data_IF_295027568165
#
_entry.id   IF_295027568165
#
_cell.length_a   1.000
_cell.length_b   1.000
_cell.length_c   1.000
_cell.angle_alpha   90.00
_cell.angle_beta   90.00
_cell.angle_gamma   90.00
#
_symmetry.space_group_name_H-M   'P 1'
#
loop_
_entity.id
_entity.type
_entity.pdbx_description
1 polymer ?
#
# COMPACT_ATOMS: atom_id res chain seq x y z
N UNK A 1 13.93 13.13 5.38
CA UNK A 1 12.13 13.31 5.12
C UNK A 1 11.98 12.55 3.78
N UNK A 2 11.60 11.64 3.63
CA UNK A 2 10.99 11.14 2.47
C UNK A 2 9.09 12.18 1.70
N UNK A 3 9.43 11.19 0.43
CA UNK A 3 8.04 12.35 -0.05
C UNK A 3 7.28 11.25 -0.86
N UNK A 4 6.28 10.91 -0.79
CA UNK A 4 5.52 10.27 -1.77
C UNK A 4 4.40 11.20 -3.35
N UNK A 5 4.78 10.91 -4.38
CA UNK A 5 4.27 11.22 -6.01
C UNK A 5 3.53 10.19 -6.25
N UNK A 6 2.33 10.19 -6.32
CA UNK A 6 0.94 9.21 -6.87
C UNK A 6 0.51 10.07 -8.19
N UNK A 7 0.98 9.00 -9.38
CA UNK A 7 0.86 9.30 -10.78
C UNK A 7 -0.24 8.27 -11.44
N UNK A 8 -1.27 8.92 -10.75
CA UNK A 8 -2.89 8.31 -10.91
C UNK A 8 -3.71 8.96 -12.01
N UNK A 9 -4.25 8.41 -12.90
CA UNK A 9 -5.71 8.76 -13.79
C UNK A 9 -6.40 9.70 -12.58
N UNK A 10 -6.34 11.17 -12.75
CA UNK A 10 -7.21 11.38 -12.10
C UNK A 10 -7.64 12.75 -13.29
N UNK A 11 -9.31 13.12 -12.80
CA UNK A 11 -10.06 14.43 -13.37
C UNK A 11 -9.18 15.15 -13.75
N UNK A 12 -8.60 15.84 -14.13
CA UNK A 12 -7.87 17.09 -14.02
C UNK A 12 -5.78 16.79 -14.55
N UNK A 13 -6.13 18.01 -15.03
CA UNK A 13 -4.09 18.19 -15.38
C UNK A 13 -3.44 18.37 -14.24
N UNK A 14 -2.05 17.73 -13.95
CA UNK A 14 -1.61 17.44 -12.41
C UNK A 14 0.08 18.06 -13.34
N UNK A 15 0.64 18.82 -13.20
CA UNK A 15 1.85 19.36 -13.16
C UNK A 15 2.87 18.64 -12.99
N UNK A 16 2.81 17.41 -12.93
CA UNK A 16 4.13 16.46 -12.32
C UNK A 16 5.22 16.88 -12.29
N UNK A 17 5.82 17.59 -13.31
CA UNK A 17 7.06 18.21 -13.66
C UNK A 17 7.30 19.00 -12.58
N UNK A 18 6.59 20.22 -12.50
CA UNK A 18 6.20 21.55 -11.12
C UNK A 18 6.79 20.86 -10.01
N UNK A 19 5.94 19.54 -9.74
CA UNK A 19 6.15 19.02 -8.13
C UNK A 19 7.04 17.94 -8.10
N UNK A 20 7.62 17.85 -8.92
CA UNK A 20 9.37 17.04 -9.04
C UNK A 20 10.49 18.50 -8.62
N UNK A 21 9.47 19.19 -9.49
CA UNK A 21 11.01 20.47 -9.13
C UNK A 21 10.81 20.78 -7.58
N UNK A 22 9.93 20.96 -6.99
CA UNK A 22 9.21 21.33 -5.76
C UNK A 22 10.26 20.57 -4.49
N UNK A 23 10.13 19.47 -5.13
CA UNK A 23 11.02 18.19 -4.09
C UNK A 23 12.42 18.24 -4.20
N UNK A 24 12.50 18.84 -5.16
CA UNK A 24 14.61 19.15 -5.64
C UNK A 24 15.22 20.19 -4.69
N UNK A 25 14.01 21.38 -4.70
CA UNK A 25 13.99 22.58 -4.10
C UNK A 25 14.06 22.35 -2.99
N UNK A 26 13.01 21.76 -2.15
CA UNK A 26 13.33 21.44 -0.65
C UNK A 26 14.28 20.53 -0.05
N UNK A 27 15.02 19.73 -1.43
CA UNK A 27 15.82 18.80 -0.83
C UNK A 27 15.97 17.76 -0.41
N UNK A 28 14.75 17.14 -0.83
CA UNK A 28 14.71 15.61 -0.20
C UNK A 28 15.03 14.64 -0.88
N UNK A 29 15.43 13.67 -0.24
CA UNK A 29 16.42 12.83 -0.33
C UNK A 29 15.85 11.65 -0.69
N UNK A 30 14.75 10.61 -0.39
CA UNK A 30 13.89 9.59 -0.86
C UNK A 30 12.42 9.92 -1.52
N UNK A 31 12.62 9.62 -2.39
CA UNK A 31 10.99 9.91 -3.33
C UNK A 31 10.35 8.53 -3.25
N UNK A 32 9.17 8.17 -3.14
CA UNK A 32 7.89 6.66 -3.28
C UNK A 32 7.50 7.65 -4.54
N UNK A 33 7.29 7.13 -5.58
CA UNK A 33 6.27 6.96 -6.71
C UNK A 33 5.70 6.09 -7.28
N UNK A 34 4.54 6.14 -7.55
CA UNK A 34 3.56 5.12 -7.42
C UNK A 34 2.58 5.76 -9.15
N UNK A 35 2.42 4.71 -9.28
CA UNK A 35 0.98 4.85 -10.68
C UNK A 35 1.86 5.21 -11.75
N UNK A 36 1.03 5.17 -13.23
CA UNK A 36 1.56 5.10 -14.49
C UNK A 36 2.42 6.31 -15.19
N UNK A 37 3.10 5.90 -16.05
CA UNK A 37 4.25 6.64 -16.69
C UNK A 37 5.65 7.28 -15.90
N UNK A 38 5.72 6.56 -15.20
CA UNK A 38 6.86 7.38 -14.09
C UNK A 38 8.24 8.08 -14.43
N UNK A 39 8.83 7.99 -15.89
CA UNK A 39 9.74 7.90 -16.52
C UNK A 39 10.24 9.52 -16.31
N UNK A 40 9.20 10.57 -16.92
CA UNK A 40 9.72 11.76 -16.64
C UNK A 40 9.97 12.24 -15.05
N UNK A 41 9.41 12.18 -14.71
CA UNK A 41 9.14 12.23 -13.02
C UNK A 41 10.40 11.44 -12.35
N UNK A 42 10.77 10.69 -12.72
CA UNK A 42 11.86 9.46 -12.27
C UNK A 42 13.06 10.15 -12.92
N UNK A 43 13.19 10.72 -13.70
CA UNK A 43 14.19 11.17 -15.14
C UNK A 43 14.73 12.39 -13.99
N UNK A 44 13.72 13.53 -13.74
CA UNK A 44 14.25 14.28 -13.64
C UNK A 44 14.67 14.30 -11.85
N UNK A 45 14.03 13.78 -11.27
CA UNK A 45 14.67 13.53 -9.60
C UNK A 45 15.51 12.95 -9.73
N UNK A 46 16.12 11.37 -10.48
CA UNK A 46 17.16 11.60 -10.54
C UNK A 46 18.58 11.93 -10.92
N UNK A 47 18.39 13.05 -11.53
CA UNK A 47 19.11 14.39 -12.23
C UNK A 47 19.81 15.14 -10.89
N UNK A 48 19.06 15.34 -10.01
CA UNK A 48 19.27 15.83 -8.72
C UNK A 48 19.64 14.85 -7.63
N UNK A 49 19.77 13.30 -7.99
CA UNK A 49 20.36 12.19 -7.27
C UNK A 49 19.66 11.91 -5.91
N UNK A 50 18.16 11.91 -5.86
CA UNK A 50 17.19 11.70 -4.98
C UNK A 50 17.18 10.12 -5.36
N UNK A 51 17.14 9.27 -4.17
CA UNK A 51 16.71 7.99 -4.13
C UNK A 51 15.36 7.67 -4.66
N UNK A 52 14.79 6.85 -5.24
CA UNK A 52 13.40 6.24 -5.66
C UNK A 52 13.25 5.17 -5.87
N UNK A 53 12.29 5.08 -4.85
CA UNK A 53 11.64 3.87 -4.53
C UNK A 53 10.16 4.12 -5.75
N UNK A 54 10.13 3.01 -6.16
CA UNK A 54 8.66 2.51 -7.27
C UNK A 54 7.67 1.84 -6.68
N UNK A 55 6.16 1.58 -6.72
CA UNK A 55 5.44 1.03 -5.99
C UNK A 55 4.61 0.13 -7.31
N UNK A 56 4.74 -0.98 -7.44
CA UNK A 56 4.54 -1.71 -8.14
C UNK A 56 3.51 -3.25 -7.87
N UNK A 57 2.74 -2.99 -8.68
CA UNK A 57 1.45 -4.41 -8.47
C UNK A 57 2.02 -5.89 -9.44
N UNK A 58 3.28 -5.46 -10.13
CA UNK A 58 3.50 -6.12 -11.20
C UNK A 58 4.88 -6.81 -11.29
N UNK A 59 5.00 -7.78 -11.36
CA UNK A 59 6.83 -7.66 -11.87
C UNK A 59 7.30 -7.14 -13.01
N UNK A 60 6.27 -7.30 -14.20
CA UNK A 60 6.44 -6.44 -15.42
C UNK A 60 6.71 -4.95 -15.18
N UNK A 61 6.19 -4.26 -14.77
CA UNK A 61 6.11 -3.13 -13.84
C UNK A 61 7.32 -2.77 -13.13
N UNK A 62 7.60 -3.70 -12.02
CA UNK A 62 8.95 -3.46 -11.74
C UNK A 62 9.93 -3.59 -12.36
N UNK A 63 10.06 -4.81 -13.35
CA UNK A 63 11.41 -4.54 -14.17
C UNK A 63 11.25 -3.16 -15.22
N UNK A 64 10.49 -2.75 -15.37
CA UNK A 64 10.14 -1.31 -16.08
C UNK A 64 10.87 -0.52 -15.37
N UNK A 65 10.64 -0.65 -14.01
CA UNK A 65 10.78 0.62 -13.41
C UNK A 65 12.23 0.25 -13.21
N UNK A 66 13.12 -0.86 -12.96
CA UNK A 66 14.43 -0.85 -12.74
C UNK A 66 14.90 -0.21 -14.02
N UNK A 67 14.55 -0.20 -15.17
CA UNK A 67 15.12 0.01 -16.51
C UNK A 67 14.81 1.72 -16.39
N UNK A 68 14.26 1.99 -15.58
CA UNK A 68 14.23 4.11 -15.51
C UNK A 68 15.14 3.93 -14.60
N UNK A 69 15.99 3.00 -13.97
CA UNK A 69 16.97 3.54 -12.38
C UNK A 69 16.31 3.86 -11.12
N UNK A 70 15.88 3.34 -10.78
CA UNK A 70 14.94 3.20 -9.85
C UNK A 70 16.21 2.69 -8.22
N UNK A 71 15.94 3.32 -7.14
CA UNK A 71 17.22 2.35 -6.53
C UNK A 71 16.70 1.23 -5.58
N UNK A 72 15.20 1.29 -5.37
CA UNK A 72 14.47 0.19 -4.56
C UNK A 72 13.01 0.10 -5.23
N UNK A 73 12.37 -0.79 -4.72
CA UNK A 73 11.01 -1.15 -4.98
C UNK A 73 9.99 -1.49 -4.21
N UNK A 74 8.84 -0.85 -4.12
CA UNK A 74 8.07 -1.00 -3.01
C UNK A 74 6.95 -2.23 -3.86
N UNK A 75 6.82 -3.44 -3.36
CA UNK A 75 5.83 -4.61 -4.18
C UNK A 75 4.74 -4.75 -3.61
N UNK A 76 3.74 -4.28 -4.34
CA UNK A 76 2.31 -4.18 -3.64
C UNK A 76 1.76 -5.10 -4.49
N UNK A 77 1.11 -5.98 -3.02
CA UNK A 77 0.33 -7.20 -3.18
C UNK A 77 -1.09 -6.81 -2.80
N UNK A 78 -2.41 -7.97 -3.62
CA UNK A 78 -3.81 -7.54 -3.76
C UNK A 78 -4.10 -7.10 -2.71
N UNK A 79 -3.61 -7.93 -1.35
CA UNK A 79 -4.31 -7.11 0.09
C UNK A 79 -4.03 -5.67 0.13
N UNK A 80 -3.18 -5.26 -0.51
CA UNK A 80 -3.16 -3.45 -0.26
C UNK A 80 -4.46 -2.68 -0.31
N UNK A 81 -4.18 -1.55 0.32
CA UNK A 81 -5.28 -0.24 0.37
C UNK A 81 -5.38 0.18 -0.95
N UNK A 82 -6.46 0.51 -1.41
CA UNK A 82 -5.75 1.67 -2.66
C UNK A 82 -6.04 0.75 -3.88
N UNK A 83 -5.32 1.05 -4.64
CA UNK A 83 -5.07 0.61 -6.26
C UNK A 83 -4.32 -0.68 -6.30
N UNK A 84 -4.91 -1.83 -6.14
CA UNK A 84 -4.07 -3.42 -6.38
C UNK A 84 -3.99 -4.00 -7.98
N UNK A 85 -4.25 -3.00 -8.68
CA UNK A 85 -3.76 -3.67 -9.79
C UNK A 85 -5.34 -4.86 -10.49
N UNK A 86 -4.80 -5.48 -11.46
CA UNK A 86 -6.22 -6.07 -12.39
C UNK A 86 -5.77 -7.71 -12.31
N UNK A 87 -4.35 -8.10 -11.56
CA UNK A 87 -4.04 -9.48 -12.04
C UNK A 87 -4.87 -10.54 -10.45
N UNK A 88 -4.63 -9.74 -9.56
CA UNK A 88 -4.95 -10.07 -8.25
C UNK A 88 -4.11 -11.26 -7.40
N UNK A 89 -2.52 -10.84 -7.34
CA UNK A 89 -1.47 -11.46 -7.22
C UNK A 89 -1.60 -11.06 -5.73
N UNK A 90 -1.68 -11.88 -4.97
CA UNK A 90 -1.54 -12.05 -3.43
C UNK A 90 0.32 -12.05 -2.86
N UNK A 91 0.44 -11.09 -2.13
CA UNK A 91 2.31 -11.02 -1.96
C UNK A 91 2.77 -12.19 -1.23
N UNK A 92 2.21 -13.56 -0.85
CA UNK A 92 2.90 -15.03 -0.82
C UNK A 92 3.74 -14.79 -1.83
N UNK A 93 2.42 -14.74 -3.39
CA UNK A 93 3.21 -15.29 -4.29
C UNK A 93 3.88 -13.88 -5.12
N UNK A 94 3.35 -12.81 -5.10
CA UNK A 94 4.19 -11.63 -5.24
C UNK A 94 5.34 -11.13 -5.10
N UNK A 95 5.83 -11.70 -3.73
CA UNK A 95 7.31 -11.73 -2.85
C UNK A 95 8.08 -12.50 -3.88
N UNK A 96 7.54 -13.86 -3.73
CA UNK A 96 8.86 -14.33 -4.11
C UNK A 96 8.83 -14.72 -5.49
N UNK A 97 7.77 -14.32 -6.30
CA UNK A 97 8.27 -14.14 -7.70
C UNK A 97 9.46 -12.21 -8.19
N UNK A 98 9.68 -11.67 -6.79
CA UNK A 98 9.49 -10.07 -6.39
C UNK A 98 11.33 -10.93 -6.25
N UNK A 99 11.59 -11.56 -5.47
CA UNK A 99 12.87 -12.53 -5.41
C UNK A 99 13.89 -13.07 -6.11
N UNK A 100 12.73 -13.84 -7.11
CA UNK A 100 13.54 -14.26 -8.01
C UNK A 100 13.85 -13.96 -9.28
N UNK A 101 13.17 -12.64 -9.49
CA UNK A 101 13.25 -11.76 -11.18
C UNK A 101 13.85 -10.52 -10.36
N UNK A 102 13.88 -9.91 -9.34
CA UNK A 102 14.58 -8.46 -9.29
C UNK A 102 15.96 -8.66 -8.76
N UNK A 103 16.61 -7.94 -9.54
CA UNK A 103 18.05 -8.07 -9.34
C UNK A 103 18.42 -6.93 -8.00
N UNK A 104 17.59 -5.45 -7.53
CA UNK A 104 16.97 -4.50 -6.80
C UNK A 104 16.27 -5.17 -5.84
N UNK A 105 16.78 -4.36 -4.40
CA UNK A 105 16.75 -5.15 -3.15
C UNK A 105 14.87 -4.13 -3.39
N UNK A 106 14.03 -4.66 -2.48
CA UNK A 106 12.57 -4.11 -2.70
C UNK A 106 12.14 -4.17 -1.15
N UNK A 107 11.00 -3.70 -0.97
CA UNK A 107 9.88 -3.68 -0.03
C UNK A 107 8.59 -4.27 -0.31
N UNK A 108 8.18 -5.17 1.24
CA UNK A 108 6.91 -5.57 0.79
C UNK A 108 5.97 -4.29 1.16
N UNK A 109 4.73 -4.77 0.35
CA UNK A 109 3.45 -3.27 0.59
C UNK A 109 2.25 -4.21 0.32
N UNK A 110 1.01 -3.99 1.50
CA UNK A 110 0.07 -5.15 1.33
C UNK A 110 -0.15 -5.81 2.70
N UNK A 111 -1.24 -5.82 3.46
CA UNK A 111 -1.06 -6.87 4.38
C UNK A 111 -0.56 -6.81 5.50
N UNK A 112 0.06 -5.82 5.72
CA UNK A 112 1.07 -6.36 6.70
C UNK A 112 0.92 -4.93 8.31
N UNK A 113 1.06 -5.78 9.13
CA UNK A 113 -0.20 -4.59 10.17
C UNK A 113 1.33 -4.86 11.54
N UNK A 114 2.06 -6.01 12.06
CA UNK A 114 2.63 -6.47 12.98
C UNK A 114 4.12 -7.05 12.44
N UNK A 115 5.01 -7.69 13.67
CA UNK A 115 6.19 -8.11 13.24
C UNK A 115 5.60 -9.28 12.74
N UNK A 116 5.03 -10.37 12.87
CA UNK A 116 4.90 -11.70 12.19
C UNK A 116 4.77 -11.16 10.83
N UNK A 117 4.04 -10.14 10.49
CA UNK A 117 3.70 -9.67 8.73
C UNK A 117 5.12 -9.49 8.44
N UNK A 118 6.46 -8.75 8.96
CA UNK A 118 7.72 -8.07 8.50
C UNK A 118 8.79 -9.61 8.82
N UNK A 119 8.82 -10.41 9.97
CA UNK A 119 9.24 -11.54 9.61
C UNK A 119 8.90 -12.49 8.24
N UNK A 120 7.67 -12.40 8.43
CA UNK A 120 7.25 -13.63 7.11
C UNK A 120 7.46 -12.60 5.50
N UNK A 121 7.71 -11.38 5.31
CA UNK A 121 8.24 -11.02 4.49
C UNK A 121 9.86 -10.76 3.94
N UNK A 122 10.14 -10.48 5.60
CA UNK A 122 11.99 -10.91 5.36
C UNK A 122 12.21 -12.45 4.72
N UNK A 123 11.67 -13.09 5.47
CA UNK A 123 11.49 -14.76 4.71
C UNK A 123 11.36 -14.78 3.25
N UNK A 124 10.41 -13.69 2.75
CA UNK A 124 10.18 -14.03 1.40
C UNK A 124 11.35 -13.23 0.11
N UNK A 125 11.98 -12.67 0.94
CA UNK A 125 13.62 -12.07 0.77
C UNK A 125 13.15 -10.34 0.59
N UNK A 126 12.18 -9.93 0.87
CA UNK A 126 11.94 -8.01 1.14
C UNK A 126 13.02 -8.23 1.81
N UNK A 127 13.14 -6.37 2.28
CA UNK A 127 13.73 -5.89 2.91
C UNK A 127 13.25 -5.59 4.23
N UNK A 128 12.34 -4.89 3.89
CA UNK A 128 11.22 -4.29 4.91
C UNK A 128 9.79 -4.21 4.56
N UNK A 129 8.61 -3.79 5.23
CA UNK A 129 7.51 -3.50 5.29
C UNK A 129 7.26 -1.89 5.38
N UNK A 130 5.86 -1.64 4.12
CA UNK A 130 5.62 -0.66 4.05
C UNK A 130 4.13 -1.17 4.08
N UNK A 131 3.55 0.39 5.37
CA UNK A 131 2.22 0.27 5.52
C UNK A 131 1.14 1.46 5.71
N UNK A 132 0.22 1.32 5.50
CA UNK A 132 -0.66 1.97 5.05
C UNK A 132 -1.87 2.33 6.25
N UNK A 133 -3.00 1.37 5.92
CA UNK A 133 -3.78 1.65 6.96
C UNK A 133 -3.76 1.00 8.36
N UNK A 134 -2.80 0.43 8.78
CA UNK A 134 -2.09 0.20 9.78
C UNK A 134 -1.32 2.09 10.79
N UNK A 135 -1.05 2.40 10.07
CA UNK A 135 -0.34 3.81 10.48
C UNK A 135 -2.06 4.81 10.75
N UNK A 136 -2.73 4.17 10.28
CA UNK A 136 -4.04 5.47 10.23
C UNK A 136 -4.99 5.26 11.65
N UNK A 137 -4.55 4.00 12.39
CA UNK A 137 -4.63 3.70 13.80
C UNK A 137 -3.09 3.58 15.10
N UNK A 138 -2.83 5.21 14.18
CA UNK A 138 -1.96 5.58 15.38
C UNK A 138 -2.21 6.58 16.23
N UNK A 139 -1.82 7.06 17.36
CA UNK A 139 -2.24 8.16 18.07
C UNK A 139 -1.77 9.57 17.16
N UNK A 140 -0.67 9.79 16.62
CA UNK A 140 -0.28 11.16 15.67
C UNK A 140 -1.00 11.24 14.27
N UNK A 141 -1.37 10.08 13.55
CA UNK A 141 -2.23 10.01 12.53
C UNK A 141 -3.46 11.45 12.25
N UNK A 142 -3.59 12.39 11.61
CA UNK A 142 -4.25 13.20 11.63
C UNK A 142 -5.28 13.35 10.74
N UNK A 143 -6.36 12.16 11.50
CA UNK A 143 -7.61 11.65 11.30
C UNK A 143 -8.74 11.80 12.26
N UNK A 144 -9.64 12.11 11.98
CA UNK A 144 -10.62 11.93 13.21
C UNK A 144 -11.10 10.26 13.52
N UNK A 145 -10.94 10.28 15.14
CA UNK A 145 -10.76 9.47 15.67
C UNK A 145 -11.66 8.26 15.52
N UNK A 146 -13.33 8.27 15.44
CA UNK A 146 -14.00 7.73 15.03
C UNK A 146 -13.39 6.83 13.51
N UNK A 147 -12.62 7.17 12.66
CA UNK A 147 -12.02 6.66 11.68
C UNK A 147 -11.18 5.17 12.02
N UNK A 148 -10.44 5.88 13.25
CA UNK A 148 -9.34 4.70 13.97
C UNK A 148 -10.49 3.50 14.63
N UNK A 149 -11.24 3.85 15.44
CA UNK A 149 -12.43 3.51 16.28
C UNK A 149 -12.83 2.21 15.01
N UNK A 150 -13.53 2.80 14.19
CA UNK A 150 -14.44 1.99 12.89
C UNK A 150 -12.43 0.71 12.16
N UNK A 151 -11.53 1.62 12.00
CA UNK A 151 -10.76 0.41 11.55
C UNK A 151 -10.26 -0.59 12.57
N UNK A 152 -10.61 -0.15 14.17
CA UNK A 152 -10.17 -1.80 14.90
C UNK A 152 -11.27 -2.28 15.29
N UNK A 153 -12.49 -1.98 14.79
CA UNK A 153 -13.99 -2.70 14.92
C UNK A 153 -14.34 -3.56 13.95
N UNK A 154 -13.15 -3.47 12.58
CA UNK A 154 -13.75 -4.05 11.63
C UNK A 154 -12.95 -5.39 11.28
N UNK A 155 -13.31 -6.34 10.82
CA UNK A 155 -12.81 -7.51 10.31
C UNK A 155 -12.20 -7.58 8.73
N UNK A 156 -11.47 -8.72 8.70
CA UNK A 156 -10.99 -8.73 7.44
C UNK A 156 -11.16 -8.26 6.49
N UNK A 157 -12.75 -9.06 6.06
CA UNK A 157 -14.03 -9.08 5.43
C UNK A 157 -14.55 -7.94 5.06
N UNK A 158 -14.26 -7.28 5.92
CA UNK A 158 -14.87 -5.43 5.96
C UNK A 158 -14.04 -4.55 4.77
N UNK A 159 -13.68 -5.15 3.77
CA UNK A 159 -13.30 -4.07 2.34
C UNK A 159 -14.18 -4.68 1.00
N UNK A 160 -13.99 -3.65 0.21
CA UNK A 160 -14.81 -4.07 -1.15
C UNK A 160 -13.85 -3.61 -2.55
N UNK A 161 -13.86 -4.45 -3.01
CA UNK A 161 -13.16 -3.84 -4.79
C UNK A 161 -13.99 -3.25 -5.34
N UNK A 162 -13.57 -1.67 -5.73
CA UNK A 162 -14.44 -1.13 -6.31
C UNK A 162 -13.33 -0.94 -7.77
N UNK A 163 -14.67 -0.25 -8.80
CA UNK A 163 -13.44 0.21 -10.43
C UNK A 163 -13.31 -0.80 -10.87
N UNK A 164 -13.50 -2.35 -10.56
CA UNK A 164 -13.10 -3.66 -11.73
C UNK A 164 -13.39 -3.52 -12.83
N UNK A 165 -14.58 -3.03 -13.47
CA UNK A 165 -15.42 -2.90 -14.92
C UNK A 165 -14.63 -1.65 -15.87
N UNK A 166 -14.06 -0.65 -15.07
CA UNK A 166 -12.85 0.11 -15.58
C UNK A 166 -11.80 0.16 -15.65
N UNK A 167 -11.02 -0.97 -15.25
CA UNK A 167 -9.75 -1.07 -14.46
C UNK A 167 -9.02 -0.73 -14.27
N UNK A 168 -9.60 -0.01 -12.87
CA UNK A 168 -9.28 0.58 -11.72
C UNK A 168 -8.94 0.49 -10.75
N UNK A 169 -9.31 -0.85 -10.21
CA UNK A 169 -9.75 -1.48 -9.20
C UNK A 169 -8.61 -0.70 -7.85
N UNK A 170 -9.62 -0.67 -7.13
CA UNK A 170 -8.88 -0.02 -5.90
C UNK A 170 -10.04 -0.62 -4.82
N UNK A 171 -9.50 -1.48 -3.57
CA UNK A 171 -9.59 -1.88 -2.31
C UNK A 171 -10.04 0.08 -1.30
N UNK A 172 -10.98 -0.55 -0.91
CA UNK A 172 -11.94 0.52 0.08
C UNK A 172 -12.73 0.01 1.33
N UNK A 173 -12.35 1.04 2.27
CA UNK A 173 -13.62 0.19 3.36
C UNK A 173 -15.35 0.12 2.96
N UNK A 174 -15.53 -1.23 3.55
CA UNK A 174 -16.75 -1.74 3.18
C UNK A 174 -18.08 -0.87 4.00
N UNK A 175 -18.21 0.31 3.54
CA UNK A 175 -19.35 0.85 4.27
C UNK A 175 -20.33 1.72 2.88
N UNK A 176 -21.62 2.23 3.91
CA UNK A 176 -22.74 2.47 2.55
C UNK A 176 -22.29 3.14 1.64
N UNK A 177 -21.08 3.89 1.13
CA UNK A 177 -20.93 4.67 0.18
C UNK A 177 -20.15 3.92 -1.09
N UNK A 178 -19.29 3.20 -0.35
CA UNK A 178 -18.70 1.64 -1.25
C UNK A 178 -19.42 0.73 -1.95
N UNK A 179 -20.46 -0.03 -0.90
CA UNK A 179 -21.20 -1.20 -1.41
C UNK A 179 -22.16 -0.66 -2.10
N UNK A 180 -22.50 1.06 -2.37
CA UNK A 180 -23.62 2.11 -3.46
C UNK A 180 -22.66 1.84 -4.70
N UNK A 181 -21.47 1.95 -4.60
CA UNK A 181 -20.83 2.56 -5.94
C UNK A 181 -20.56 1.05 -6.78
N UNK A 182 -20.50 -0.13 -5.46
CA UNK A 182 -20.25 -1.24 -6.06
C UNK A 182 -21.14 -1.96 -6.82
N UNK A 183 -22.26 -1.25 -6.36
CA UNK A 183 -24.15 -1.60 -6.76
C UNK A 183 -24.23 -1.29 -8.19
N UNK A 184 -23.91 0.08 -8.49
CA UNK A 184 -23.80 1.23 -9.74
C UNK A 184 -22.78 0.18 -10.85
N UNK A 185 -21.48 -0.10 -10.40
CA UNK A 185 -20.78 -0.89 -11.05
C UNK A 185 -21.47 -1.89 -11.81
N UNK A 186 -22.29 -3.18 -11.02
CA UNK A 186 -22.72 -4.20 -11.24
C UNK A 186 -23.61 -4.16 -12.37
N UNK A 187 -24.54 -2.69 -12.31
CA UNK A 187 -25.98 -2.76 -12.75
C UNK A 187 -25.81 -1.82 -13.61
N UNK A 188 -24.70 -1.00 -13.96
CA UNK A 188 -24.54 0.15 -14.91
C UNK A 188 -25.04 -0.51 -16.30
N UNK A 189 -25.88 0.13 -17.16
CA UNK A 189 -25.78 -0.22 -17.91
C UNK A 189 -25.58 0.52 -19.25
N UNK A 190 -24.92 1.71 -19.18
CA UNK A 190 -23.98 2.81 -19.94
C UNK A 190 -22.36 2.20 -19.91
N UNK A 191 -22.10 1.30 -19.04
CA UNK A 191 -20.37 0.80 -18.87
C UNK A 191 -19.61 2.44 -18.92
N UNK A 192 -20.40 3.34 -18.60
CA UNK A 192 -19.62 5.02 -18.69
C UNK A 192 -19.20 5.11 -17.17
N UNK A 193 -18.35 5.55 -16.85
CA UNK A 193 -17.77 5.88 -15.42
C UNK A 193 -17.84 7.20 -14.73
N UNK A 194 -18.74 7.75 -15.53
CA UNK A 194 -19.62 8.66 -14.96
C UNK A 194 -20.52 8.40 -14.04
N UNK A 195 -20.82 6.88 -14.39
CA UNK A 195 -21.56 6.69 -13.51
C UNK A 195 -21.50 6.06 -12.16
N UNK A 196 -20.81 6.35 -11.50
CA UNK A 196 -19.83 5.67 -10.58
C UNK A 196 -18.85 6.97 -10.02
N UNK A 197 -18.71 7.87 -10.87
CA UNK A 197 -17.80 9.26 -10.36
C UNK A 197 -18.53 10.18 -9.16
N UNK A 198 -19.33 10.28 -9.02
CA UNK A 198 -20.39 10.72 -7.91
C UNK A 198 -19.99 10.40 -6.56
N UNK A 199 -19.94 8.62 -6.70
CA UNK A 199 -19.65 8.40 -5.59
C UNK A 199 -18.23 7.90 -5.08
N UNK A 200 -17.14 8.23 -5.88
CA UNK A 200 -15.74 7.87 -5.83
C UNK A 200 -15.25 8.97 -5.84
N UNK A 201 -15.79 10.14 -5.56
CA UNK A 201 -15.40 11.59 -5.17
C UNK A 201 -14.36 11.54 -4.46
N UNK A 202 -13.17 11.39 -4.51
CA UNK A 202 -11.74 11.72 -3.28
C UNK A 202 -12.52 13.22 -2.92
N UNK A 203 -12.70 14.06 -3.41
CA UNK A 203 -13.07 15.18 -2.41
C UNK A 203 -14.20 14.80 -1.15
N UNK A 204 -15.15 14.09 -1.54
CA UNK A 204 -16.01 13.29 -0.57
C UNK A 204 -14.98 12.70 0.32
N UNK A 205 -14.31 11.88 -0.25
CA UNK A 205 -13.77 10.81 0.60
C UNK A 205 -12.57 11.17 1.55
N UNK A 206 -11.76 12.40 1.86
CA UNK A 206 -11.85 13.17 2.28
C UNK A 206 -12.09 13.80 3.53
N UNK A 207 -13.60 14.25 3.77
CA UNK A 207 -14.29 14.76 4.79
C UNK A 207 -14.59 13.81 5.41
N UNK A 208 -14.34 12.13 5.46
CA UNK A 208 -14.39 10.85 6.40
C UNK A 208 -13.76 11.54 7.30
N UNK A 209 -12.40 11.55 6.63
CA UNK A 209 -11.18 11.44 7.34
C UNK A 209 -11.26 12.86 8.37
N UNK A 210 -11.94 14.22 8.07
CA UNK A 210 -11.77 15.38 8.97
C UNK A 210 -13.09 15.53 9.41
N UNK A 211 -14.47 14.83 9.03
CA UNK A 211 -15.54 15.06 10.13
C UNK A 211 -15.59 13.55 10.60
N UNK A 212 -15.42 12.12 10.34
CA UNK A 212 -15.42 11.36 11.38
C UNK A 212 -16.57 10.56 11.06
N UNK A 213 -17.33 10.74 10.28
CA UNK A 213 -18.55 10.38 9.24
C UNK A 213 -17.94 9.11 8.16
N UNK A 214 -18.09 7.88 9.01
CA UNK A 214 -17.09 6.83 8.12
C UNK A 214 -18.24 6.33 6.96
N UNK A 215 -19.52 6.90 6.73
CA UNK A 215 -20.39 6.70 6.09
C UNK A 215 -20.04 7.87 4.70
N UNK A 216 -19.58 8.87 5.13
CA UNK A 216 -19.55 9.96 4.16
C UNK A 216 -19.35 10.02 2.86
N UNK A 217 -18.16 9.44 2.47
CA UNK A 217 -17.32 9.07 1.18
C UNK A 217 -16.61 7.45 0.99
N UNK A 218 -16.09 7.63 0.34
CA UNK A 218 -15.59 6.36 0.32
C UNK A 218 -13.93 6.33 0.52
N UNK A 219 -13.45 5.51 1.20
CA UNK A 219 -12.06 5.60 1.85
C UNK A 219 -11.23 4.51 1.91
N UNK A 220 -9.91 4.43 1.77
CA UNK A 220 -9.11 3.29 1.50
C UNK A 220 -8.51 2.61 3.08
N UNK A 221 -9.03 1.56 2.55
CA UNK A 221 -8.42 0.68 3.99
C UNK A 221 -7.96 -0.79 3.06
N UNK A 222 -6.77 -1.37 3.77
CA UNK A 222 -6.70 -2.68 3.31
C UNK A 222 -7.17 -4.05 4.24
N UNK A 223 -6.96 -4.90 3.57
CA UNK A 223 -7.70 -6.16 4.22
C UNK A 223 -6.88 -6.37 6.03
N UNK A 224 -5.67 -5.76 5.98
CA UNK A 224 -5.21 -6.18 7.54
C UNK A 224 -6.01 -5.47 8.06
N UNK A 225 -7.21 -4.68 8.37
CA UNK A 225 -7.99 -4.28 9.27
C UNK A 225 -8.22 -5.00 10.05
N UNK A 226 -8.71 -6.14 9.92
CA UNK A 226 -8.90 -7.56 10.87
C UNK A 226 -7.59 -7.68 11.50
N UNK A 227 -6.47 -7.68 11.98
CA UNK A 227 -5.05 -7.52 12.69
C UNK A 227 -4.99 -6.18 13.60
N UNK A 228 -5.86 -5.03 12.98
CA UNK A 228 -5.45 -4.04 13.52
C UNK A 228 -6.69 -3.87 15.48
N UNK A 229 -6.24 -4.20 16.12
CA UNK A 229 -7.03 -3.83 17.24
C UNK A 229 -6.47 -3.02 18.44
N UNK A 230 -6.02 -1.99 18.28
CA UNK A 230 -5.35 -0.76 19.11
C UNK A 230 -4.86 0.57 18.81
N UNK A 231 -4.90 1.44 19.04
CA UNK A 231 -4.27 2.65 18.36
C UNK A 231 -3.24 3.53 19.39
N UNK A 232 -1.84 2.48 18.80
CA UNK A 232 -0.48 2.62 20.26
C UNK A 232 0.04 4.10 19.16
N UNK A 233 0.91 4.92 19.98
CA UNK A 233 1.71 5.55 19.37
C UNK A 233 2.92 5.17 17.77
N UNK A 234 2.96 5.87 16.96
CA UNK A 234 3.65 5.40 16.48
C UNK A 234 5.61 4.91 17.03
N UNK A 235 6.15 5.02 18.02
CA UNK A 235 6.85 4.90 19.03
C UNK A 235 6.82 3.50 18.86
N UNK A 236 5.80 3.47 19.75
CA UNK A 236 5.55 1.60 20.19
C UNK A 236 5.06 0.57 19.19
N UNK A 237 4.17 1.03 18.08
CA UNK A 237 4.32 0.51 17.09
C UNK A 237 5.48 -0.36 16.54
N UNK A 238 6.53 1.27 16.19
CA UNK A 238 7.69 0.36 15.26
C UNK A 238 8.20 -0.63 16.18
N UNK A 239 8.56 -0.18 17.51
CA UNK A 239 9.08 -1.13 18.94
C UNK A 239 8.31 -2.42 18.87
N UNK A 240 7.41 -2.09 18.82
CA UNK A 240 6.78 -3.60 18.98
C UNK A 240 6.92 -4.90 17.70
N UNK A 241 6.80 -4.03 16.33
CA UNK A 241 6.85 -4.65 15.27
C UNK A 241 8.66 -5.25 15.02
N UNK A 242 9.15 -4.22 15.86
CA UNK A 242 10.94 -5.14 16.03
C UNK A 242 10.76 -6.12 16.72
N UNK A 243 10.22 -6.14 17.76
CA UNK A 243 10.17 -7.09 18.82
C UNK A 243 9.82 -8.42 18.47
N UNK A 244 8.61 -8.29 17.93
CA UNK A 244 7.47 -9.15 17.69
C UNK A 244 8.47 -10.30 16.56
N UNK A 245 8.75 -9.41 15.26
CA UNK A 245 9.45 -9.71 14.20
C UNK A 245 11.47 -10.64 14.77
N UNK A 246 11.69 -10.23 16.18
CA UNK A 246 12.80 -11.02 16.19
C UNK A 246 12.29 -12.11 16.92
N UNK A 247 11.27 -12.01 17.58
CA UNK A 247 10.59 -13.48 18.29
C UNK A 247 10.04 -14.12 17.43
N UNK A 248 9.42 -13.99 16.86
CA UNK A 248 8.67 -14.81 15.34
C UNK A 248 9.81 -15.73 14.74
N UNK A 249 10.71 -14.89 14.37
CA UNK A 249 12.48 -15.49 14.01
C UNK A 249 12.67 -16.38 14.68
N UNK A 250 13.26 -15.88 15.89
CA UNK A 250 13.55 -17.14 16.87
C UNK A 250 12.75 -17.87 16.85
N UNK A 251 11.75 -18.01 17.50
CA UNK A 251 10.53 -19.49 17.34
C UNK A 251 10.63 -19.78 16.09
N UNK A 252 10.97 -19.78 15.23
CA UNK A 252 10.63 -20.25 13.85
C UNK A 252 12.40 -21.46 13.89
N UNK A 253 13.72 -20.61 13.96
CA UNK A 253 14.72 -21.25 14.23
C UNK A 253 14.32 -22.15 14.99
N UNK A 254 13.88 -22.19 16.46
CA UNK A 254 13.98 -23.78 17.35
C UNK A 254 13.09 -24.49 16.59
N UNK A 255 12.61 -24.70 15.94
CA UNK A 255 11.23 -25.18 14.94
C UNK A 255 12.52 -26.50 14.61
N UNK A 256 13.45 -26.04 13.99
CA UNK A 256 14.63 -26.73 13.40
C UNK A 256 15.87 -27.53 14.18
N UNK A 257 16.87 -28.57 13.92
CA UNK A 257 17.98 -29.03 14.42
C UNK A 257 18.42 -28.31 13.23
N UNK A 258 19.68 -28.04 13.38
CA UNK A 258 20.50 -27.94 11.96
C UNK A 258 21.45 -29.04 11.67
N UNK A 259 21.02 -30.00 12.87
CA UNK A 259 21.89 -31.24 12.18
C UNK A 259 20.96 -32.56 12.88
N UNK A 260 20.56 -33.88 11.35
CA UNK A 260 20.43 -35.17 12.46
C UNK A 260 22.17 -35.45 12.47
N UNK A 261 22.32 -35.83 13.78
CA UNK A 261 23.62 -36.16 14.08
C UNK A 261 23.04 -37.79 13.61
N UNK A 262 23.71 -38.41 12.39
CA UNK A 262 23.91 -39.26 12.02
C UNK A 262 24.87 -40.23 13.37
N UNK A 263 23.69 -41.61 13.63
CA UNK A 263 24.63 -42.17 14.39
C UNK A 263 25.21 -43.64 13.57
N UNK A 264 26.15 -43.41 12.98
CA UNK A 264 26.39 -43.78 11.77
C UNK A 264 28.23 -43.63 11.68
#
# INVERSE_FOLDING_TARGET
MGFNTALTRKLGITDYAAYAQVIIDEGVKIVETAGNNPGPVITQLKKANTTILHKCTTIRHAKSAVKLGVDFLSIDGFECAGHVGEHDITNFILLNRARQDLGVPFIASGGFADGYGLAAALSLGAEGINMGTRFMCTIEAPIHHNVKEAIVKAEETDTALVLRRWKNTTRLFANKVSKEALKVEKESKSGEFSDVAPFVSGKRGREVFLNGDVDFGVWTAGQVIGLIHDIPTCAQLLQRIEKEALESMQRNQSLYTATPQSKL
#
